data_IF_734781700820
#
_entry.id   IF_734781700820
#
_cell.length_a   1.000
_cell.length_b   1.000
_cell.length_c   1.000
_cell.angle_alpha   90.00
_cell.angle_beta   90.00
_cell.angle_gamma   90.00
#
_symmetry.space_group_name_H-M   'P 1'
#
loop_
_entity.id
_entity.type
_entity.pdbx_description
1 polymer ?
#
# COMPACT_ATOMS: atom_id res chain seq x y z
N UNK A 1 -13.79 17.28 8.99
CA UNK A 1 -14.77 17.00 9.76
C UNK A 1 -14.10 15.71 10.40
N UNK A 2 -14.86 14.86 11.07
CA UNK A 2 -14.32 13.67 12.10
C UNK A 2 -13.64 12.90 10.98
N UNK A 3 -12.75 12.29 11.26
CA UNK A 3 -11.96 11.20 10.38
C UNK A 3 -13.09 10.15 10.85
N UNK A 4 -13.64 9.28 10.00
CA UNK A 4 -14.17 7.66 9.70
C UNK A 4 -13.29 6.26 9.98
N UNK A 5 -12.26 6.30 8.79
CA UNK A 5 -11.18 5.04 9.51
C UNK A 5 -9.71 5.65 9.40
N UNK A 6 -9.16 5.58 10.04
CA UNK A 6 -7.49 5.40 10.04
C UNK A 6 -7.58 5.15 8.82
N UNK A 7 -7.52 4.55 8.18
CA UNK A 7 -7.52 4.80 6.25
C UNK A 7 -7.33 5.84 5.69
N UNK A 8 -8.11 7.47 5.97
CA UNK A 8 -8.24 8.48 5.71
C UNK A 8 -6.82 9.39 6.23
N UNK A 9 -6.40 8.83 7.24
CA UNK A 9 -4.92 9.69 7.21
C UNK A 9 -3.77 9.28 6.89
N UNK A 10 -3.73 8.01 6.11
CA UNK A 10 -2.85 7.49 5.07
C UNK A 10 -2.78 8.24 4.26
N UNK A 11 -3.66 8.30 3.07
CA UNK A 11 -2.95 9.28 1.86
C UNK A 11 -2.81 10.22 2.38
N UNK A 12 -3.18 11.58 2.61
CA UNK A 12 -2.26 12.51 3.40
C UNK A 12 -0.98 13.06 3.41
N UNK A 13 -0.39 11.61 4.99
CA UNK A 13 0.37 11.21 5.64
C UNK A 13 1.85 10.94 4.29
N UNK A 14 0.66 10.19 3.52
CA UNK A 14 2.29 9.35 2.40
C UNK A 14 2.13 10.59 0.97
N UNK A 15 1.15 11.26 1.03
CA UNK A 15 1.57 11.95 -0.29
C UNK A 15 2.09 13.50 0.64
N UNK A 16 2.82 13.89 1.54
CA UNK A 16 3.50 14.73 2.78
C UNK A 16 4.25 14.36 2.48
N UNK A 17 5.27 13.11 2.71
CA UNK A 17 6.13 12.54 2.82
C UNK A 17 6.76 12.36 1.41
N UNK A 18 6.30 11.50 -0.11
CA UNK A 18 6.69 11.85 -1.07
C UNK A 18 6.99 13.10 -1.62
N UNK A 19 5.91 14.58 -1.44
CA UNK A 19 6.66 15.73 -1.83
C UNK A 19 8.11 16.16 -1.18
N UNK A 20 8.26 15.03 -0.02
CA UNK A 20 9.82 15.62 0.38
C UNK A 20 10.60 14.74 0.26
N UNK A 21 10.17 13.66 -1.33
CA UNK A 21 11.48 12.91 -1.81
C UNK A 21 11.30 11.67 -0.99
N UNK A 22 10.57 11.39 -0.58
CA UNK A 22 10.66 9.78 -0.01
C UNK A 22 10.02 8.87 -1.03
N UNK A 23 10.42 7.97 -1.23
CA UNK A 23 9.75 6.42 -1.96
C UNK A 23 8.92 5.81 -1.01
N UNK A 24 7.21 5.67 -1.07
CA UNK A 24 6.84 5.79 0.53
C UNK A 24 6.14 4.53 0.27
N UNK A 25 6.21 3.35 0.98
CA UNK A 25 4.80 2.33 0.86
C UNK A 25 4.67 1.82 2.49
N UNK A 26 3.21 1.34 2.62
CA UNK A 26 2.22 0.80 3.91
C UNK A 26 2.77 -0.14 4.59
N UNK A 27 2.30 -0.52 5.39
CA UNK A 27 1.89 -1.49 5.86
C UNK A 27 3.12 -2.75 5.85
N UNK A 28 4.47 -2.27 6.28
CA UNK A 28 6.06 -2.95 5.50
C UNK A 28 6.48 -3.23 7.38
N UNK A 29 5.98 -4.71 7.20
CA UNK A 29 6.45 -5.36 8.74
C UNK A 29 5.78 -5.05 9.87
N UNK A 30 4.34 -4.60 9.27
CA UNK A 30 3.43 -3.95 10.52
C UNK A 30 3.30 -2.87 10.49
N UNK A 31 4.84 -2.02 9.66
CA UNK A 31 4.72 -0.46 10.44
C UNK A 31 3.56 0.37 9.26
N UNK A 32 2.62 1.47 10.18
CA UNK A 32 1.59 1.53 8.80
C UNK A 32 2.05 2.25 7.64
N UNK A 33 3.28 2.82 7.93
CA UNK A 33 4.23 3.65 6.73
C UNK A 33 5.35 3.28 6.64
N UNK A 34 6.27 3.31 6.06
CA UNK A 34 7.61 3.06 5.58
C UNK A 34 8.10 4.08 4.54
N UNK A 35 8.97 4.52 4.73
CA UNK A 35 9.41 6.22 3.68
C UNK A 35 11.17 5.50 3.62
N UNK A 36 11.43 5.92 2.55
CA UNK A 36 13.35 5.82 2.03
C UNK A 36 13.48 6.82 1.15
N UNK A 37 14.32 7.80 1.57
CA UNK A 37 14.85 8.76 0.89
C UNK A 37 16.00 8.31 -0.30
N UNK A 38 16.03 8.47 -1.00
CA UNK A 38 17.13 7.90 -2.12
C UNK A 38 18.74 8.55 -1.51
N UNK A 39 19.30 7.29 -1.22
CA UNK A 39 20.92 7.73 -0.49
C UNK A 39 21.25 7.87 0.47
N UNK A 40 20.21 7.44 1.76
CA UNK A 40 19.26 7.59 2.97
C UNK A 40 19.38 6.27 3.39
N UNK A 41 20.33 5.70 4.31
CA UNK A 41 19.79 4.47 4.45
C UNK A 41 19.20 4.32 5.98
N UNK A 42 18.60 5.42 6.41
CA UNK A 42 17.71 5.80 7.80
C UNK A 42 16.47 5.80 7.22
N UNK A 43 15.79 4.35 6.91
CA UNK A 43 13.48 4.57 7.21
C UNK A 43 12.95 5.40 7.70
N UNK A 44 12.54 6.13 7.02
CA UNK A 44 11.05 6.69 7.82
C UNK A 44 10.23 5.96 8.22
N UNK A 45 9.67 5.92 9.64
CA UNK A 45 8.79 5.07 10.23
C UNK A 45 7.36 5.75 10.20
N UNK A 46 6.26 5.71 9.59
CA UNK A 46 4.91 6.62 10.37
C UNK A 46 4.04 5.73 11.11
N UNK A 47 3.81 5.45 12.64
CA UNK A 47 2.37 5.06 12.95
C UNK A 47 1.69 5.76 13.08
N UNK A 48 0.06 5.48 13.11
CA UNK A 48 -1.13 6.31 12.47
C UNK A 48 -2.45 5.46 13.27
N UNK A 49 -2.83 6.41 13.93
CA UNK A 49 -4.35 6.30 15.01
C UNK A 49 -4.94 7.59 14.74
N UNK A 50 -6.31 7.29 14.66
CA UNK A 50 -7.26 8.41 14.97
C UNK A 50 -7.36 9.21 16.02
N UNK A 51 -7.26 8.63 16.95
CA UNK A 51 -6.48 9.71 18.50
C UNK A 51 -5.51 9.69 18.84
N UNK A 52 -4.22 10.46 19.91
CA UNK A 52 -3.25 10.12 20.62
C UNK A 52 -3.97 9.30 21.47
N UNK A 53 -2.53 8.15 21.63
CA UNK A 53 -3.47 7.08 22.67
C UNK A 53 -2.20 6.45 23.12
N UNK A 54 -1.90 5.59 24.12
CA UNK A 54 -1.11 4.56 24.38
C UNK A 54 -0.44 4.09 23.44
N UNK A 55 -1.13 3.00 23.09
CA UNK A 55 -0.78 2.32 22.16
C UNK A 55 0.16 2.95 20.81
N UNK A 56 -0.82 3.71 19.91
CA UNK A 56 0.54 4.58 19.17
C UNK A 56 1.55 5.15 19.72
N UNK A 57 2.11 5.22 20.96
CA UNK A 57 3.20 5.65 21.73
C UNK A 57 4.24 4.46 21.72
N UNK A 58 3.25 3.31 22.06
CA UNK A 58 4.13 1.87 22.80
C UNK A 58 4.46 1.06 21.21
N UNK A 59 3.73 1.51 19.79
CA UNK A 59 4.60 1.32 18.69
C UNK A 59 5.62 2.04 17.82
N UNK A 60 5.23 3.31 18.50
CA UNK A 60 6.25 4.40 18.27
C UNK A 60 7.61 4.10 18.33
N UNK A 61 7.65 3.83 20.10
CA UNK A 61 8.63 3.23 20.66
C UNK A 61 9.17 2.47 20.23
N UNK A 62 8.29 1.29 19.82
CA UNK A 62 9.36 -0.09 19.06
C UNK A 62 9.28 0.03 18.01
N UNK A 63 9.30 1.43 17.24
CA UNK A 63 9.65 1.50 15.47
C UNK A 63 10.99 2.25 16.41
N UNK A 64 11.47 3.15 17.10
CA UNK A 64 12.68 3.43 17.71
C UNK A 64 13.77 2.39 17.73
N UNK A 65 13.86 1.23 17.76
CA UNK A 65 14.30 0.14 17.51
C UNK A 65 15.40 -0.21 16.16
N UNK A 66 14.20 0.55 15.19
CA UNK A 66 14.59 0.14 13.83
C UNK A 66 14.86 1.29 13.16
N UNK A 67 14.85 2.68 13.57
CA UNK A 67 15.10 3.49 13.04
C UNK A 67 14.66 4.85 14.29
N UNK A 68 15.74 5.87 13.75
CA UNK A 68 15.79 7.08 14.41
C UNK A 68 14.85 8.29 14.08
N UNK A 69 14.00 8.32 12.40
CA UNK A 69 13.52 8.87 12.08
C UNK A 69 11.98 8.24 12.05
N UNK A 70 10.81 8.53 13.71
CA UNK A 70 9.90 7.98 13.26
C UNK A 70 8.70 8.90 13.82
N UNK A 71 7.54 9.18 13.36
CA UNK A 71 7.15 10.17 13.34
C UNK A 71 5.18 9.04 14.11
N UNK A 72 4.67 9.62 14.83
CA UNK A 72 2.88 8.88 15.28
C UNK A 72 2.47 9.86 14.72
N UNK A 73 1.19 10.00 13.98
CA UNK A 73 0.39 11.14 13.13
C UNK A 73 -0.79 10.58 13.50
N UNK A 74 -1.59 11.36 14.33
CA UNK A 74 -3.55 11.64 14.44
C UNK A 74 -4.35 12.54 13.80
N UNK A 75 -5.44 12.34 13.83
CA UNK A 75 -6.49 13.01 13.66
C UNK A 75 -6.20 14.55 14.69
N UNK A 76 -6.22 15.65 13.97
CA UNK A 76 -6.71 17.27 14.45
C UNK A 76 -8.26 17.55 14.26
N UNK A 77 -8.84 17.07 14.76
CA UNK A 77 -10.55 17.68 15.25
C UNK A 77 -10.56 19.08 14.91
N UNK A 78 -10.63 20.13 14.21
CA UNK A 78 -11.22 21.34 14.06
C UNK A 78 -12.78 21.84 14.87
N UNK A 79 -13.61 20.55 14.81
CA UNK A 79 -15.11 20.53 15.17
C UNK A 79 -15.35 20.52 16.81
N UNK A 80 -14.62 20.12 17.07
CA UNK A 80 -14.48 19.64 18.65
C UNK A 80 -13.47 21.23 19.32
N UNK A 81 -13.66 22.28 19.11
CA UNK A 81 -13.27 23.57 19.48
C UNK A 81 -14.22 23.70 21.16
N UNK A 82 -13.33 23.63 21.87
CA UNK A 82 -13.45 24.06 23.64
C UNK A 82 -13.54 22.37 24.02
N UNK A 83 -12.63 21.55 23.63
CA UNK A 83 -11.86 20.55 24.57
C UNK A 83 -10.85 20.93 24.58
N UNK A 84 -11.08 21.17 26.06
CA UNK A 84 -9.98 21.62 27.12
C UNK A 84 -8.80 20.44 27.04
N UNK A 85 -9.06 19.41 26.34
CA UNK A 85 -8.46 17.89 26.46
C UNK A 85 -7.49 17.91 24.66
N UNK A 86 -7.05 18.69 24.63
CA UNK A 86 -5.63 18.16 23.74
C UNK A 86 -4.51 19.15 24.16
N UNK A 87 -3.63 18.70 25.01
CA UNK A 87 -2.71 19.21 25.73
C UNK A 87 -1.47 18.92 24.67
N UNK A 88 -1.56 19.42 23.52
CA UNK A 88 -0.87 19.49 22.15
C UNK A 88 1.10 19.43 22.77
N UNK A 89 0.88 20.93 23.49
CA UNK A 89 1.98 21.00 24.30
C UNK A 89 2.36 19.97 25.38
N UNK A 90 1.89 19.29 25.63
CA UNK A 90 2.26 18.28 26.40
C UNK A 90 2.43 16.81 25.64
N UNK A 91 1.65 16.80 24.61
CA UNK A 91 2.32 15.50 23.77
C UNK A 91 3.44 15.55 22.84
N UNK A 92 3.31 17.35 23.03
CA UNK A 92 5.06 17.15 21.79
C UNK A 92 6.18 17.27 23.10
N UNK A 93 5.81 17.77 24.36
CA UNK A 93 6.80 17.54 25.22
C UNK A 93 6.92 16.13 25.43
N UNK A 94 6.40 15.27 26.04
CA UNK A 94 6.26 13.85 25.66
C UNK A 94 6.88 13.06 24.33
N UNK A 95 6.62 13.17 23.15
CA UNK A 95 7.15 12.82 22.15
C UNK A 95 8.89 13.26 21.84
N UNK A 96 8.98 14.21 22.20
CA UNK A 96 10.21 15.20 22.42
C UNK A 96 11.11 14.05 23.09
N UNK A 97 10.85 14.34 24.45
CA UNK A 97 11.22 13.12 25.78
C UNK A 97 11.49 11.36 25.15
N UNK A 98 10.50 11.02 24.35
CA UNK A 98 10.78 10.10 23.43
C UNK A 98 11.46 9.69 22.52
N UNK A 99 12.05 10.81 21.85
CA UNK A 99 12.58 10.39 20.90
C UNK A 99 11.84 10.57 19.25
N UNK A 100 10.35 10.69 19.56
CA UNK A 100 9.26 10.59 18.41
C UNK A 100 8.67 12.02 17.57
N UNK A 101 9.25 12.03 16.53
CA UNK A 101 7.89 12.84 15.62
C UNK A 101 6.61 12.96 16.13
N UNK A 102 6.00 13.80 15.85
CA UNK A 102 4.19 14.48 16.19
C UNK A 102 3.70 14.83 14.76
N UNK A 103 3.03 13.96 14.33
CA UNK A 103 2.52 14.59 13.24
C UNK A 103 0.60 14.90 13.27
N UNK A 104 -0.33 15.74 12.67
CA UNK A 104 -1.20 16.10 13.13
C UNK A 104 -2.00 16.26 11.45
N UNK A 105 -3.37 15.50 10.64
CA UNK A 105 -3.90 15.54 9.93
C UNK A 105 -5.28 15.79 10.05
N UNK A 106 -5.28 17.38 9.69
CA UNK A 106 -6.49 17.87 9.56
C UNK A 106 -7.44 17.87 8.30
N UNK A 107 -8.70 17.04 8.44
CA UNK A 107 -9.43 17.09 7.21
C UNK A 107 -10.48 18.29 6.71
N UNK A 108 -10.47 18.82 5.56
CA UNK A 108 -11.69 19.48 5.62
C UNK A 108 -12.83 19.36 4.20
N UNK A 109 -13.72 19.91 4.64
CA UNK A 109 -14.99 19.62 3.56
C UNK A 109 -14.11 20.17 2.28
N UNK A 110 -14.06 21.14 1.66
CA UNK A 110 -13.89 22.12 1.09
C UNK A 110 -12.11 21.78 0.47
N UNK A 111 -11.23 21.57 0.97
CA UNK A 111 -10.12 21.88 0.71
C UNK A 111 -9.02 20.76 1.05
N UNK A 112 -8.36 20.64 0.87
CA UNK A 112 -7.45 19.36 0.54
C UNK A 112 -6.61 19.22 2.06
N UNK A 113 -6.52 17.57 2.53
CA UNK A 113 -6.43 17.72 3.73
C UNK A 113 -5.05 18.33 4.28
N UNK A 114 -4.85 19.27 5.46
CA UNK A 114 -3.54 19.80 6.02
C UNK A 114 -3.11 18.58 7.06
N UNK A 115 -1.77 18.44 6.30
CA UNK A 115 -0.45 17.85 7.33
C UNK A 115 0.70 18.82 8.08
N UNK A 116 0.33 19.16 9.68
CA UNK A 116 1.22 19.84 10.30
C UNK A 116 2.40 18.87 10.86
N UNK A 117 3.13 19.63 10.96
CA UNK A 117 4.33 18.69 12.18
C UNK A 117 4.53 19.61 13.03
N UNK A 118 4.46 19.22 14.11
CA UNK A 118 4.49 19.89 15.58
C UNK A 118 5.67 19.20 16.35
N UNK A 119 5.86 17.96 16.11
CA UNK A 119 7.54 18.02 16.54
C UNK A 119 8.30 17.18 15.71
N UNK A 120 9.55 17.29 15.34
CA UNK A 120 10.50 16.55 14.67
C UNK A 120 11.15 15.26 15.60
N UNK A 121 11.44 14.02 14.77
CA UNK A 121 12.02 13.13 15.82
C UNK A 121 13.76 13.68 16.15
N UNK A 122 13.72 13.31 17.84
CA UNK A 122 14.78 14.25 17.72
C UNK A 122 16.84 13.95 17.29
N UNK A 123 16.67 12.81 16.71
CA UNK A 123 17.45 11.93 15.93
C UNK A 123 17.50 13.13 14.15
N UNK A 124 16.50 14.07 14.03
CA UNK A 124 16.79 14.33 12.86
C UNK A 124 17.81 15.45 12.99
N UNK A 125 19.02 15.91 13.46
CA UNK A 125 20.28 16.37 13.53
C UNK A 125 21.16 15.41 13.10
N UNK A 126 21.49 15.47 12.23
CA UNK A 126 22.58 14.17 11.33
C UNK A 126 23.67 13.89 12.08
N UNK A 127 24.09 14.07 12.99
CA UNK A 127 25.04 13.76 14.00
C UNK A 127 25.19 12.06 14.87
N UNK A 128 23.97 11.74 15.41
CA UNK A 128 23.86 10.86 16.43
C UNK A 128 24.05 9.54 15.82
N UNK A 129 22.91 9.19 14.71
CA UNK A 129 22.85 7.57 13.98
C UNK A 129 24.27 7.90 12.23
N UNK A 130 25.10 8.87 12.17
CA UNK A 130 25.96 8.13 11.23
C UNK A 130 26.60 6.39 11.46
N UNK A 131 26.00 5.86 10.35
CA UNK A 131 26.93 4.84 10.03
C UNK A 131 27.39 3.85 10.56
N UNK A 132 26.20 3.19 11.24
CA UNK A 132 26.68 1.71 11.98
C UNK A 132 25.89 0.84 10.56
N UNK A 133 27.15 0.49 10.10
CA UNK A 133 26.44 -0.52 8.75
C UNK A 133 25.25 -1.91 9.89
N UNK A 134 24.38 -1.37 8.58
CA UNK A 134 23.23 -2.55 8.95
C UNK A 134 23.92 -4.28 8.93
N UNK A 135 23.47 -4.37 10.14
CA UNK A 135 24.29 -5.66 10.77
C UNK A 135 23.17 -7.00 9.88
N UNK A 136 23.74 -8.06 9.45
CA UNK A 136 23.00 -8.84 8.76
C UNK A 136 21.75 -9.93 9.77
N UNK A 137 20.82 -9.71 9.31
CA UNK A 137 19.88 -10.60 10.11
C UNK A 137 18.71 -9.33 10.89
N UNK A 138 19.65 -8.80 10.80
CA UNK A 138 18.84 -7.13 11.73
C UNK A 138 17.23 -6.76 11.71
N UNK A 139 16.31 -6.50 12.40
CA UNK A 139 15.60 -6.24 12.56
C UNK A 139 15.19 -5.35 11.25
N UNK A 140 16.06 -3.92 11.57
CA UNK A 140 16.32 -2.49 10.44
C UNK A 140 16.47 -3.35 8.81
N UNK A 141 17.73 -4.26 8.76
CA UNK A 141 17.62 -5.25 7.54
C UNK A 141 16.56 -5.70 6.85
N UNK A 142 15.74 -6.61 7.46
CA UNK A 142 14.50 -7.45 7.24
C UNK A 142 13.91 -6.39 7.12
N UNK A 143 13.29 -5.00 7.54
CA UNK A 143 12.41 -4.10 7.19
C UNK A 143 13.13 -3.65 5.67
N UNK A 144 14.03 -3.46 5.62
CA UNK A 144 14.75 -2.55 4.41
C UNK A 144 14.46 -3.39 3.40
N UNK A 145 14.25 -4.83 3.55
CA UNK A 145 14.09 -5.66 2.06
C UNK A 145 13.35 -6.00 2.00
N UNK A 146 12.17 -6.07 2.79
CA UNK A 146 10.89 -6.40 2.34
C UNK A 146 10.23 -4.35 1.97
N UNK A 147 10.60 -3.53 1.90
CA UNK A 147 10.39 -2.24 1.56
C UNK A 147 10.73 -2.36 0.32
N UNK A 148 12.02 -3.21 -0.14
CA UNK A 148 12.44 -2.73 -1.73
C UNK A 148 11.83 -4.22 -2.45
N UNK A 149 11.46 -5.06 -1.41
CA UNK A 149 10.72 -6.36 -2.40
C UNK A 149 8.98 -6.00 -3.09
N UNK A 150 8.95 -5.15 -2.37
CA UNK A 150 7.19 -4.38 -2.84
C UNK A 150 7.36 -3.66 -3.97
N UNK A 151 6.34 -3.81 -5.15
CA UNK A 151 6.74 -3.39 -6.11
C UNK A 151 5.66 -2.00 -6.33
N UNK A 152 4.81 -1.97 -5.23
CA UNK A 152 3.79 -0.46 -4.98
C UNK A 152 3.09 -0.44 -3.62
N UNK A 153 2.21 0.32 -3.17
CA UNK A 153 1.35 0.90 -2.22
C UNK A 153 0.44 0.34 -2.31
N UNK A 154 0.09 -1.31 -2.36
CA UNK A 154 -1.36 -1.86 -2.60
C UNK A 154 -2.28 -1.69 -1.47
N UNK A 155 -1.57 -1.08 -0.22
CA UNK A 155 -2.12 -1.04 1.22
C UNK A 155 -2.57 -0.31 1.51
N UNK A 156 -3.93 0.95 1.25
CA UNK A 156 -4.64 1.87 2.05
C UNK A 156 -4.06 1.28 3.38
N UNK A 157 -3.13 1.86 4.35
CA UNK A 157 -3.31 1.63 5.76
C UNK A 157 -4.39 1.86 6.88
N UNK A 158 -4.61 1.07 7.79
CA UNK A 158 -5.92 0.59 8.36
C UNK A 158 -7.18 -0.10 7.78
N UNK A 159 -7.42 -1.05 7.00
CA UNK A 159 -7.97 -0.86 6.46
C UNK A 159 -9.00 -2.81 6.87
N UNK A 160 -9.40 -2.69 7.96
CA UNK A 160 -10.05 -4.04 8.57
C UNK A 160 -10.40 -4.63 7.23
N UNK A 161 -11.24 -4.78 6.24
CA UNK A 161 -11.77 -5.26 5.34
C UNK A 161 -11.38 -5.83 4.11
N UNK A 162 -9.96 -4.90 3.59
CA UNK A 162 -9.38 -5.74 2.35
C UNK A 162 -7.88 -6.40 3.00
N UNK A 163 -7.66 -7.75 2.65
CA UNK A 163 -6.45 -8.44 3.47
C UNK A 163 -5.11 -7.78 2.92
N UNK A 164 -4.47 -7.71 3.56
CA UNK A 164 -3.14 -6.80 3.60
C UNK A 164 -2.32 -7.46 2.80
N UNK A 165 -1.56 -7.31 1.67
CA UNK A 165 -0.87 -7.46 0.33
C UNK A 165 0.43 -7.12 0.95
N UNK A 166 0.82 -7.81 1.37
CA UNK A 166 2.30 -8.23 2.14
C UNK A 166 3.12 -8.38 0.81
N UNK A 167 4.60 -8.28 1.18
CA UNK A 167 5.56 -8.92 -0.41
C UNK A 167 5.47 -10.20 -0.65
N UNK A 168 5.10 -10.69 0.13
CA UNK A 168 4.87 -12.44 0.57
C UNK A 168 3.65 -12.70 -0.84
N UNK A 169 3.01 -12.14 -0.72
CA UNK A 169 1.26 -12.12 -1.23
C UNK A 169 1.81 -11.82 -2.20
N UNK A 170 2.45 -10.82 -2.80
CA UNK A 170 2.32 -10.00 -4.21
C UNK A 170 3.75 -11.03 -4.98
N UNK A 171 4.60 -12.18 -4.73
CA UNK A 171 5.48 -12.96 -4.83
C UNK A 171 4.87 -13.98 -4.95
N UNK A 172 3.70 -14.44 -4.21
CA UNK A 172 2.82 -15.66 -4.22
C UNK A 172 1.83 -15.32 -5.43
N UNK A 173 1.48 -13.96 -5.69
CA UNK A 173 0.20 -13.69 -6.66
C UNK A 173 1.13 -13.66 -8.30
N UNK A 174 1.91 -13.14 -7.89
CA UNK A 174 2.82 -13.58 -9.57
C UNK A 174 3.22 -14.92 -9.74
N UNK A 175 3.49 -16.06 -8.78
CA UNK A 175 4.11 -17.04 -9.27
C UNK A 175 2.64 -17.72 -9.58
N UNK A 176 1.62 -17.43 -8.86
CA UNK A 176 -0.35 -18.12 -9.56
C UNK A 176 -0.64 -17.16 -10.52
N UNK A 177 -0.36 -16.47 -11.11
CA UNK A 177 -0.49 -15.85 -12.09
C UNK A 177 -0.08 -16.25 -13.52
N UNK A 178 1.61 -16.59 -13.11
CA UNK A 178 2.18 -17.06 -14.26
C UNK A 178 1.62 -18.95 -14.43
N UNK A 179 1.55 -19.31 -13.33
CA UNK A 179 0.54 -20.67 -13.20
C UNK A 179 -0.56 -21.06 -13.86
N UNK A 180 -1.68 -19.90 -13.94
CA UNK A 180 -2.45 -19.82 -14.26
C UNK A 180 -2.25 -19.66 -16.02
N UNK A 181 -1.69 -18.95 -16.36
CA UNK A 181 -1.17 -18.96 -18.02
C UNK A 181 -0.27 -20.44 -18.39
N UNK A 182 0.53 -20.96 -17.78
CA UNK A 182 1.31 -22.55 -17.88
C UNK A 182 0.32 -23.83 -17.57
N UNK A 183 -0.42 -23.71 -16.98
CA UNK A 183 -1.77 -24.17 -16.50
C UNK A 183 -0.71 -25.73 -15.04
N UNK A 184 0.38 -25.97 -15.70
CA UNK A 184 1.13 -26.88 -14.96
C UNK A 184 2.25 -26.54 -15.09
N UNK A 185 3.46 -26.04 -14.50
CA UNK A 185 4.73 -25.82 -14.86
C UNK A 185 6.00 -26.01 -13.43
N UNK A 186 6.89 -26.10 -13.77
CA UNK A 186 8.10 -26.84 -12.61
C UNK A 186 8.66 -25.33 -11.67
N UNK A 187 9.08 -25.37 -10.33
CA UNK A 187 9.74 -24.23 -10.39
C UNK A 187 10.58 -23.16 -10.83
N UNK A 188 11.62 -24.09 -11.36
CA UNK A 188 12.65 -22.85 -12.33
C UNK A 188 11.58 -22.47 -14.05
N UNK A 189 10.94 -22.65 -14.13
CA UNK A 189 10.03 -22.50 -15.63
C UNK A 189 9.39 -21.04 -14.61
N UNK A 190 8.63 -21.07 -13.56
CA UNK A 190 7.71 -19.86 -12.82
C UNK A 190 8.59 -18.93 -12.27
N UNK A 191 10.10 -19.42 -12.00
CA UNK A 191 10.89 -18.51 -11.39
C UNK A 191 11.50 -16.98 -12.20
N UNK A 192 11.45 -17.79 -13.56
CA UNK A 192 11.62 -16.89 -15.14
C UNK A 192 10.25 -16.44 -15.39
N UNK A 193 9.22 -16.80 -15.72
CA UNK A 193 8.18 -16.44 -16.11
C UNK A 193 7.60 -15.00 -14.96
N UNK A 194 7.61 -15.50 -13.76
CA UNK A 194 7.04 -15.08 -13.19
C UNK A 194 8.02 -13.41 -12.23
N UNK A 195 9.26 -13.10 -12.69
CA UNK A 195 10.45 -13.03 -11.88
C UNK A 195 10.75 -12.94 -10.75
N UNK A 196 10.20 -13.95 -10.27
CA UNK A 196 10.23 -14.59 -9.02
C UNK A 196 12.06 -15.44 -8.83
N UNK A 197 13.02 -15.22 -8.48
CA UNK A 197 14.03 -16.30 -8.13
C UNK A 197 13.78 -17.55 -6.78
N UNK A 198 13.16 -17.04 -5.80
CA UNK A 198 12.56 -17.84 -4.76
C UNK A 198 10.84 -18.78 -5.42
N UNK A 199 10.72 -18.66 -6.34
CA UNK A 199 9.28 -19.51 -6.63
C UNK A 199 8.94 -20.77 -5.93
N UNK A 200 10.41 -21.57 -5.83
CA UNK A 200 10.40 -22.48 -5.18
C UNK A 200 10.04 -22.85 -3.76
N UNK A 201 10.53 -21.62 -3.04
CA UNK A 201 10.19 -21.70 -1.51
C UNK A 201 8.76 -21.33 -1.38
N UNK A 202 8.20 -20.17 -1.99
CA UNK A 202 6.58 -19.87 -2.18
C UNK A 202 6.07 -20.84 -2.55
N UNK A 203 5.70 -22.10 -3.70
CA UNK A 203 5.53 -23.13 -3.54
C UNK A 203 5.48 -24.38 -2.75
N UNK A 204 6.31 -24.16 -1.80
CA UNK A 204 6.91 -25.30 -0.96
C UNK A 204 5.91 -24.64 0.29
N UNK A 205 6.25 -23.60 0.77
CA UNK A 205 5.96 -22.82 2.17
C UNK A 205 4.40 -23.05 1.59
N UNK A 206 3.57 -22.55 0.55
CA UNK A 206 1.97 -22.15 0.30
C UNK A 206 1.21 -22.16 1.90
N UNK A 207 1.84 -21.01 2.20
CA UNK A 207 0.84 -20.39 3.34
C UNK A 207 -0.65 -19.99 3.17
N UNK A 208 -0.87 -19.83 2.11
CA UNK A 208 -2.52 -19.79 1.27
C UNK A 208 -3.19 -20.80 0.85
N UNK A 209 -2.75 -21.64 0.43
CA UNK A 209 -3.08 -22.87 -0.18
C UNK A 209 -3.29 -23.13 -1.58
N UNK A 210 -2.53 -22.04 -2.21
CA UNK A 210 -2.69 -21.76 -4.05
C UNK A 210 -2.11 -22.59 -4.49
N UNK A 211 -1.47 -23.47 -4.25
CA UNK A 211 -0.38 -24.41 -4.95
C UNK A 211 -0.86 -25.88 -4.27
N UNK A 212 -0.59 -26.62 -5.60
CA UNK A 212 -0.58 -27.86 -5.53
C UNK A 212 0.09 -28.38 -6.21
N UNK A 213 1.14 -30.07 -5.83
CA UNK A 213 1.84 -30.47 -6.11
C UNK A 213 1.27 -31.82 -7.08
N UNK A 214 1.27 -31.58 -8.51
CA UNK A 214 0.69 -32.80 -8.98
C UNK A 214 1.99 -33.34 -9.25
N UNK A 215 2.87 -33.76 -9.30
CA UNK A 215 4.13 -34.07 -10.04
C UNK A 215 4.96 -34.40 -9.14
N UNK A 216 6.60 -34.95 -9.45
CA UNK A 216 7.93 -34.67 -9.09
C UNK A 216 8.56 -33.18 -9.60
N UNK A 217 8.55 -31.67 -8.67
CA UNK A 217 9.17 -30.55 -9.77
C UNK A 217 7.62 -30.05 -10.40
N UNK A 218 6.56 -30.24 -10.42
CA UNK A 218 5.28 -30.09 -11.14
C UNK A 218 4.33 -29.42 -10.19
N UNK A 219 3.73 -28.39 -10.32
CA UNK A 219 2.47 -27.73 -9.55
C UNK A 219 1.86 -27.30 -10.68
N UNK A 220 0.55 -26.85 -9.42
CA UNK A 220 -0.80 -26.26 -10.80
C UNK A 220 -1.53 -25.12 -9.74
N UNK A 221 -2.23 -24.29 -10.20
CA UNK A 221 -3.28 -24.31 -9.07
C UNK A 221 -4.19 -24.99 -8.46
N UNK A 222 -4.43 -24.15 -7.28
CA UNK A 222 -5.67 -25.26 -6.83
C UNK A 222 -6.77 -23.99 -6.97
N UNK A 223 -8.45 -24.36 -6.66
CA UNK A 223 -9.49 -23.34 -6.56
C UNK A 223 -9.23 -22.47 -5.73
N UNK A 224 -8.70 -22.39 -4.60
CA UNK A 224 -8.04 -21.42 -3.94
C UNK A 224 -7.44 -20.07 -4.65
N UNK A 225 -6.15 -20.63 -5.32
CA UNK A 225 -5.62 -19.49 -5.68
C UNK A 225 -6.30 -19.17 -7.16
N UNK A 226 -6.87 -19.47 -7.89
CA UNK A 226 -7.33 -19.59 -9.12
C UNK A 226 -8.65 -17.77 -8.34
N UNK A 227 -9.58 -18.39 -7.83
CA UNK A 227 -10.02 -17.01 -6.88
C UNK A 227 -9.63 -15.97 -6.25
N UNK A 228 -8.28 -16.23 -5.94
CA UNK A 228 -6.92 -15.47 -5.47
C UNK A 228 -6.93 -14.41 -6.80
N UNK A 229 -6.55 -14.87 -7.77
CA UNK A 229 -6.32 -14.05 -8.75
C UNK A 229 -7.51 -13.34 -9.28
N UNK A 230 -8.59 -13.33 -8.97
CA UNK A 230 -9.85 -12.56 -9.49
C UNK A 230 -9.47 -11.87 -8.12
N UNK A 231 -9.75 -11.63 -6.98
CA UNK A 231 -9.52 -10.98 -5.66
C UNK A 231 -8.71 -10.48 -5.55
N UNK A 232 -7.53 -10.37 -6.01
CA UNK A 232 -6.40 -9.17 -6.54
C UNK A 232 -5.98 -8.77 -8.35
N UNK A 233 -7.22 -8.84 -8.51
CA UNK A 233 -6.93 -8.62 -10.15
C UNK A 233 -6.34 -7.20 -10.26
N UNK A 234 -6.54 -6.00 -9.21
CA UNK A 234 -6.46 -4.94 -9.45
C UNK A 234 -4.65 -4.66 -9.10
N UNK A 235 -4.33 -5.52 -8.81
CA UNK A 235 -2.96 -5.67 -7.47
C UNK A 235 -2.01 -6.11 -8.95
N UNK A 236 -2.71 -6.94 -9.73
CA UNK A 236 -2.06 -7.67 -10.53
C UNK A 236 -1.97 -6.69 -11.78
N UNK A 237 -2.92 -5.76 -12.30
CA UNK A 237 -2.89 -4.89 -13.60
C UNK A 237 -2.18 -4.10 -13.28
N UNK A 238 -1.82 -3.62 -11.58
CA UNK A 238 -0.96 -2.38 -11.69
C UNK A 238 0.38 -2.55 -11.97
N UNK A 239 1.08 -4.25 -11.48
CA UNK A 239 1.81 -4.35 -12.01
C UNK A 239 2.13 -4.47 -13.35
N UNK A 240 1.82 -4.75 -14.08
CA UNK A 240 1.97 -4.91 -15.51
C UNK A 240 1.39 -6.20 -15.76
N UNK A 241 1.37 -7.15 -15.10
CA UNK A 241 0.83 -8.57 -15.10
C UNK A 241 -1.07 -8.52 -15.58
N UNK A 242 -0.80 -9.33 -16.54
CA UNK A 242 -2.29 -9.31 -17.25
C UNK A 242 -2.57 -11.17 -16.92
N UNK A 243 -3.54 -11.04 -16.24
CA UNK A 243 -4.48 -12.35 -15.64
C UNK A 243 -5.64 -12.37 -17.35
N UNK A 244 -5.88 -13.64 -16.97
CA UNK A 244 -7.56 -14.46 -17.55
C UNK A 244 -8.61 -13.52 -17.57
N UNK A 245 -8.69 -13.20 -15.80
CA UNK A 245 -9.48 -11.73 -15.43
C UNK A 245 -9.69 -10.35 -16.03
N UNK A 246 -8.72 -10.23 -15.94
CA UNK A 246 -8.00 -8.79 -16.65
C UNK A 246 -8.58 -8.40 -17.65
N UNK A 247 -8.35 -9.68 -18.68
CA UNK A 247 -8.71 -9.72 -20.15
C UNK A 247 -10.32 -9.59 -20.09
N UNK A 248 -10.95 -10.37 -19.41
CA UNK A 248 -12.29 -10.45 -19.53
C UNK A 248 -12.97 -9.43 -18.80
N UNK A 249 -12.55 -8.55 -17.69
CA UNK A 249 -12.62 -6.90 -17.65
C UNK A 249 -12.87 -6.37 -18.52
N UNK A 250 -11.60 -5.73 -19.57
CA UNK A 250 -11.35 -5.16 -20.76
C UNK A 250 -12.27 -5.71 -22.07
N UNK A 251 -12.73 -6.70 -22.20
CA UNK A 251 -13.21 -7.46 -23.12
C UNK A 251 -15.40 -6.89 -22.72
N UNK A 252 -15.30 -7.15 -21.27
CA UNK A 252 -16.56 -6.25 -21.00
C UNK A 252 -16.69 -4.84 -21.37
N UNK A 253 -15.83 -3.84 -20.74
CA UNK A 253 -16.04 -2.77 -20.96
C UNK A 253 -15.86 -2.12 -22.31
N UNK A 254 -15.26 -3.16 -23.54
CA UNK A 254 -14.94 -2.69 -24.71
C UNK A 254 -16.92 -3.18 -25.11
N UNK A 255 -17.07 -4.55 -24.96
CA UNK A 255 -18.47 -4.62 -25.60
C UNK A 255 -19.52 -4.15 -25.03
N UNK A 256 -19.94 -3.22 -23.98
CA UNK A 256 -20.47 -2.19 -23.06
C UNK A 256 -20.05 -0.68 -24.33
N UNK A 257 -19.02 -0.52 -24.40
CA UNK A 257 -18.87 0.94 -25.58
C UNK A 257 -19.13 0.55 -26.95
N UNK A 258 -19.09 -1.20 -27.38
CA UNK A 258 -19.95 -1.50 -28.71
C UNK A 258 -21.35 -1.42 -28.59
N UNK A 259 -21.77 -1.26 -27.58
CA UNK A 259 -23.15 -1.71 -27.44
C UNK A 259 -23.88 -0.15 -27.23
N UNK A 260 -23.22 0.38 -26.79
CA UNK A 260 -23.86 2.05 -26.69
C UNK A 260 -23.94 2.84 -28.34
N UNK A 261 -22.68 2.64 -28.90
CA UNK A 261 -22.37 2.81 -30.02
C UNK A 261 -23.49 2.85 -31.10
N UNK A 262 -23.67 1.54 -31.09
CA UNK A 262 -25.30 1.04 -32.10
C UNK A 262 -26.68 1.26 -31.55
N UNK A 263 -26.48 1.73 -30.37
CA UNK A 263 -27.89 1.97 -29.86
C UNK A 263 -28.20 3.81 -30.42
N UNK A 264 -27.17 4.03 -31.06
CA UNK A 264 -27.34 5.73 -31.48
C UNK A 264 -27.81 6.34 -33.07
N UNK A 265 -27.72 5.56 -33.36
CA UNK A 265 -27.98 5.42 -35.03
C UNK A 265 -29.48 5.10 -35.12
N UNK A 266 -30.60 5.87 -34.90
CA UNK A 266 -31.34 6.07 -35.10
C UNK A 266 -32.49 7.20 -34.79
N UNK A 267 -33.45 7.82 -35.86
CA UNK A 267 -33.96 8.72 -35.92
C UNK A 267 -33.27 10.09 -36.17
N UNK A 268 -33.10 10.89 -37.17
CA UNK A 268 -34.03 12.33 -37.28
C UNK A 268 -33.77 12.50 -39.10
N UNK A 269 -34.62 12.33 -40.41
CA UNK A 269 -33.84 12.96 -41.51
C UNK A 269 -35.57 12.80 -42.25
N UNK A 270 -36.33 13.90 -41.79
CA UNK A 270 -37.39 14.73 -42.94
C UNK A 270 -37.25 15.96 -43.10
N UNK A 271 -37.27 16.52 -43.86
CA UNK A 271 -36.43 17.55 -44.41
C UNK A 271 -37.69 18.43 -44.81
N UNK A 272 -38.34 19.65 -44.79
CA UNK A 272 -39.11 20.19 -45.13
C UNK A 272 -38.50 20.39 -46.70
N UNK A 273 -39.23 20.55 -47.89
CA UNK A 273 -39.05 21.67 -48.63
C UNK A 273 -40.46 22.10 -49.28
N UNK A 274 -40.32 23.12 -49.54
CA UNK A 274 -41.29 24.32 -50.28
C UNK A 274 -40.88 24.08 -51.75
N UNK A 275 -42.32 25.23 -52.12
CA UNK A 275 -42.34 25.75 -53.68
C UNK A 275 -42.55 24.44 -54.60
N UNK A 276 -43.78 24.75 -55.52
CA UNK A 276 -43.88 25.57 -56.43
C UNK A 276 -45.35 25.08 -57.15
N UNK A 277 -46.30 26.36 -57.45
CA UNK A 277 -47.49 26.38 -58.10
C UNK A 277 -48.97 26.14 -57.26
#
# INVERSE_FOLDING_TARGET
>A
MAVRHETELYAPVKAFFENLGYEVKGEVRNCDLVGIKPGQQTPLIVEIKKTFNLALVLQGMQRLKLSSNVYVAVERNRAKKGAVNQRWNELIGLCRQLGLGLLTVTHFKTKPPLVEVLCKPVASSDDVYKTTAIRRGSRKEKLLREFHARSGDHNVGGSTRRKLVTAYREKALRVAAALQGLGEAAPAQLARTAAVSDAAAVLQRNYYGWFERVARGRYRLTPFGEAALSEYAEVLQQQGIETAAGMAAEFNESSEQLQIADASVGYSTIVAEAEDD
#
